data_IF_042747631726
#
_entry.id   IF_042747631726
#
_cell.length_a   1.000
_cell.length_b   1.000
_cell.length_c   1.000
_cell.angle_alpha   90.00
_cell.angle_beta   90.00
_cell.angle_gamma   90.00
#
_symmetry.space_group_name_H-M   'P 1'
#
loop_
_entity.id
_entity.type
_entity.pdbx_description
1 polymer ?
#
# COMPACT_ATOMS: atom_id res chain seq x y z
N UNK A 1 4.78 5.25 20.58
CA UNK A 1 6.09 5.38 19.40
C UNK A 1 6.82 6.58 19.22
N UNK A 2 8.18 6.28 19.02
CA UNK A 2 9.59 7.50 18.96
C UNK A 2 10.19 7.32 17.61
N UNK A 3 9.57 8.78 16.71
CA UNK A 3 10.01 8.25 15.47
C UNK A 3 11.39 8.60 15.40
N UNK A 4 13.13 7.70 14.92
CA UNK A 4 13.93 8.39 14.87
C UNK A 4 14.80 7.84 13.20
N UNK A 5 16.33 8.46 13.56
CA UNK A 5 16.50 7.87 12.06
C UNK A 5 16.47 6.71 11.66
N UNK A 6 17.07 5.96 13.13
CA UNK A 6 17.09 4.52 13.62
C UNK A 6 15.72 3.21 13.20
N UNK A 7 14.88 4.01 13.25
CA UNK A 7 13.40 3.45 13.50
C UNK A 7 12.87 3.78 11.66
N UNK A 8 12.97 4.75 10.92
CA UNK A 8 13.20 5.06 9.26
C UNK A 8 14.18 3.89 8.74
N UNK A 9 15.00 3.33 9.37
CA UNK A 9 15.52 2.03 9.13
C UNK A 9 15.10 0.77 9.33
N UNK A 10 14.97 0.74 10.23
CA UNK A 10 14.21 -0.40 10.80
C UNK A 10 12.81 -0.74 10.29
N UNK A 11 12.14 0.03 9.93
CA UNK A 11 10.90 0.52 9.31
C UNK A 11 11.21 0.08 7.68
N UNK A 12 11.93 0.81 7.26
CA UNK A 12 12.23 0.22 6.12
C UNK A 12 12.97 -1.67 5.89
N UNK A 13 13.25 -1.40 6.40
CA UNK A 13 13.91 -3.43 6.30
C UNK A 13 12.64 -4.30 6.82
N UNK A 14 11.82 -3.90 7.03
CA UNK A 14 10.95 -4.74 7.70
C UNK A 14 9.68 -4.20 6.30
N UNK A 15 9.26 -3.38 5.87
CA UNK A 15 8.44 -2.97 4.94
C UNK A 15 9.35 -3.84 3.67
N UNK A 16 10.55 -3.78 3.63
CA UNK A 16 11.22 -4.68 2.49
C UNK A 16 10.87 -6.13 2.39
N UNK A 17 11.17 -6.47 3.42
CA UNK A 17 11.44 -8.11 3.86
C UNK A 17 9.94 -8.67 3.75
N UNK A 18 8.57 -7.85 3.31
CA UNK A 18 7.54 -8.46 3.29
C UNK A 18 7.18 -8.90 2.23
N UNK A 19 7.85 -8.65 1.23
CA UNK A 19 7.87 -9.09 -0.58
C UNK A 19 6.79 -10.54 -0.56
N UNK A 20 6.87 -11.38 0.10
CA UNK A 20 6.56 -12.82 0.26
C UNK A 20 4.25 -12.45 0.86
N UNK A 21 4.60 -11.28 1.31
CA UNK A 21 3.31 -11.00 1.74
C UNK A 21 2.24 -9.61 0.71
N UNK A 22 3.04 -8.81 0.46
CA UNK A 22 2.33 -7.64 -0.09
C UNK A 22 2.22 -8.11 -1.43
N UNK A 23 2.99 -8.69 -2.19
CA UNK A 23 3.34 -8.85 -3.64
C UNK A 23 2.44 -10.17 -4.27
N UNK A 24 1.68 -11.09 -3.41
CA UNK A 24 0.61 -11.91 -3.63
C UNK A 24 -0.67 -10.75 -3.72
N UNK A 25 -0.75 -9.92 -2.55
CA UNK A 25 -1.81 -8.95 -2.57
C UNK A 25 -1.89 -7.67 -3.78
N UNK A 26 -0.75 -7.60 -4.05
CA UNK A 26 -0.56 -6.30 -5.06
C UNK A 26 -1.09 -7.07 -6.04
N UNK A 27 -1.19 -8.18 -6.56
CA UNK A 27 -1.21 -8.95 -7.94
C UNK A 27 -2.21 -9.40 -7.73
N UNK A 28 -3.16 -10.10 -6.75
CA UNK A 28 -4.48 -10.17 -6.62
C UNK A 28 -5.48 -9.04 -6.95
N UNK A 29 -5.11 -7.69 -6.15
CA UNK A 29 -5.52 -6.35 -6.57
C UNK A 29 -5.39 -5.88 -8.10
N UNK A 30 -4.48 -5.59 -8.39
CA UNK A 30 -4.37 -6.09 -10.29
C UNK A 30 -5.16 -6.69 -11.06
N UNK A 31 -5.35 -8.34 -10.87
CA UNK A 31 -6.04 -8.82 -11.43
C UNK A 31 -7.35 -8.15 -11.44
N UNK A 32 -7.98 -7.58 -9.82
CA UNK A 32 -9.30 -7.97 -9.62
C UNK A 32 -9.72 -6.59 -10.53
N UNK A 33 -8.55 -5.68 -10.50
CA UNK A 33 -8.99 -4.03 -11.44
C UNK A 33 -8.75 -4.09 -12.81
N UNK A 34 -7.91 -5.05 -13.00
CA UNK A 34 -8.11 -5.39 -14.55
C UNK A 34 -9.16 -6.27 -15.18
N UNK A 35 -10.00 -6.95 -14.11
CA UNK A 35 -11.21 -7.39 -14.80
C UNK A 35 -11.80 -6.64 -14.66
N UNK A 36 -11.93 -5.54 -13.83
CA UNK A 36 -13.04 -4.48 -13.45
C UNK A 36 -12.99 -3.38 -14.67
N UNK A 37 -11.72 -2.80 -14.98
CA UNK A 37 -11.24 -2.23 -16.17
C UNK A 37 -11.40 -2.96 -17.66
N UNK A 38 -11.65 -4.22 -17.86
CA UNK A 38 -11.30 -4.75 -19.10
C UNK A 38 -9.93 -4.49 -19.73
N UNK A 39 -8.85 -4.53 -18.58
CA UNK A 39 -7.69 -4.26 -19.37
C UNK A 39 -6.61 -5.56 -18.75
N UNK A 40 -5.35 -5.44 -19.01
CA UNK A 40 -4.35 -6.28 -18.71
C UNK A 40 -3.35 -5.65 -17.85
N UNK A 41 -2.69 -6.08 -16.79
CA UNK A 41 -1.92 -5.53 -15.48
C UNK A 41 -0.95 -6.41 -15.65
N UNK A 42 0.19 -6.03 -16.01
CA UNK A 42 1.36 -7.10 -16.05
C UNK A 42 1.56 -7.15 -14.16
N UNK A 43 2.17 -8.25 -13.68
CA UNK A 43 2.30 -9.25 -12.21
C UNK A 43 3.65 -8.17 -11.63
N UNK A 44 3.75 -8.23 -10.55
CA UNK A 44 4.56 -8.34 -9.66
C UNK A 44 5.43 -8.80 -9.68
N UNK A 45 6.88 -8.65 -9.78
CA UNK A 45 7.68 -9.59 -8.90
C UNK A 45 8.15 -9.20 -7.66
N UNK A 46 8.51 -10.09 -6.86
CA UNK A 46 9.46 -9.74 -5.27
C UNK A 46 10.31 -8.50 -5.90
N UNK A 47 11.57 -8.61 -6.24
CA UNK A 47 12.30 -7.69 -6.96
C UNK A 47 12.53 -6.18 -7.06
N UNK A 48 10.60 -6.56 -8.33
CA UNK A 48 10.11 -5.02 -8.37
C UNK A 48 9.75 -4.39 -7.36
N UNK A 49 8.68 -5.02 -6.72
CA UNK A 49 8.84 -4.73 -5.22
C UNK A 49 9.86 -3.99 -3.97
N UNK A 50 10.70 -4.61 -3.82
CA UNK A 50 11.88 -4.75 -3.23
C UNK A 50 12.68 -3.21 -3.73
N UNK A 51 12.57 -3.15 -4.86
CA UNK A 51 13.43 -1.72 -5.25
C UNK A 51 12.73 -0.60 -5.45
N UNK A 52 11.37 -0.79 -5.47
CA UNK A 52 10.51 0.02 -5.20
C UNK A 52 10.19 0.91 -4.04
N UNK A 53 10.27 -0.71 -3.02
CA UNK A 53 10.41 0.03 -1.24
C UNK A 53 11.55 0.89 -0.87
N UNK A 54 12.84 0.48 -1.65
CA UNK A 54 14.09 1.21 -1.44
C UNK A 54 14.11 2.75 -2.43
N UNK A 55 13.21 2.96 -3.50
CA UNK A 55 13.21 4.25 -4.24
C UNK A 55 12.06 5.32 -3.11
N UNK A 56 11.54 4.32 -2.27
CA UNK A 56 10.21 5.48 -1.54
C UNK A 56 10.62 5.69 -0.15
N UNK A 57 11.97 4.70 0.16
CA UNK A 57 12.49 5.13 1.16
C UNK A 57 14.08 6.16 1.51
N UNK A 58 13.94 6.47 0.11
CA UNK A 58 15.42 7.15 -0.25
C UNK A 58 14.90 8.33 -0.24
N UNK A 59 13.44 8.67 -0.42
CA UNK A 59 13.28 10.13 -0.17
C UNK A 59 12.80 10.27 1.24
N UNK A 60 13.51 10.92 2.39
CA UNK A 60 13.41 11.15 4.04
C UNK A 60 12.34 11.78 4.32
N UNK A 61 12.12 12.92 3.56
CA UNK A 61 10.23 13.27 3.59
C UNK A 61 9.00 12.71 3.73
N UNK A 62 9.24 11.64 2.62
CA UNK A 62 8.44 10.44 2.55
C UNK A 62 8.26 9.20 3.65
N UNK A 63 9.59 8.79 3.78
CA UNK A 63 10.43 8.23 4.68
C UNK A 63 10.01 8.11 5.93
N UNK A 64 9.91 9.06 6.50
CA UNK A 64 9.73 9.36 8.38
C UNK A 64 8.23 9.39 8.19
N UNK A 65 7.40 9.63 7.30
CA UNK A 65 5.82 9.88 7.37
C UNK A 65 5.54 8.17 7.40
N UNK A 66 5.89 7.28 6.20
CA UNK A 66 5.71 5.95 5.93
C UNK A 66 6.14 5.03 7.01
N UNK A 67 6.95 5.51 7.84
CA UNK A 67 8.11 4.58 9.11
C UNK A 67 6.89 4.58 10.21
N UNK A 68 6.29 5.85 9.99
CA UNK A 68 5.21 6.22 11.39
C UNK A 68 4.05 5.64 11.10
N UNK A 69 3.52 6.04 10.28
CA UNK A 69 2.08 5.04 9.68
C UNK A 69 2.25 3.87 10.17
N UNK A 70 3.08 2.78 9.05
CA UNK A 70 3.90 1.63 9.77
C UNK A 70 3.84 1.29 10.79
N UNK A 71 4.46 2.05 11.71
CA UNK A 71 4.72 1.48 13.03
C UNK A 71 3.01 1.86 13.91
N UNK A 72 2.51 2.96 13.78
CA UNK A 72 1.40 3.02 14.52
C UNK A 72 0.25 1.78 14.29
N UNK A 73 0.12 1.30 12.27
CA UNK A 73 -0.73 0.78 12.48
C UNK A 73 -0.74 -0.75 13.18
N UNK A 74 1.05 -1.23 12.97
CA UNK A 74 1.16 -2.81 13.27
C UNK A 74 0.87 -2.13 14.94
N UNK A 75 0.54 -1.92 15.90
CA UNK A 75 0.50 -1.95 16.70
C UNK A 75 -1.04 -0.84 17.22
N UNK A 76 -2.09 -0.94 16.56
CA UNK A 76 -3.14 -0.34 16.65
C UNK A 76 -3.82 -0.99 16.44
N UNK A 77 -4.87 -1.54 17.66
CA UNK A 77 -5.59 -2.34 17.90
C UNK A 77 -6.60 -1.83 18.70
N UNK A 78 -8.03 -2.24 18.74
CA UNK A 78 -9.65 -2.10 18.97
C UNK A 78 -10.01 -3.48 19.42
N UNK A 79 -11.03 -3.63 20.56
CA UNK A 79 -11.48 -4.49 21.28
C UNK A 79 -12.46 -4.99 20.09
N UNK A 80 -12.80 -6.17 20.02
CA UNK A 80 -13.48 -7.05 19.01
C UNK A 80 -13.43 -6.74 17.85
N UNK A 81 -12.51 -5.86 17.34
CA UNK A 81 -12.59 -5.71 15.95
C UNK A 81 -13.34 -4.93 15.31
N UNK A 82 -14.11 -3.31 16.41
CA UNK A 82 -15.36 -3.22 16.41
C UNK A 82 -15.82 -2.58 15.25
N UNK A 83 -16.29 -3.10 13.94
CA UNK A 83 -16.71 -2.41 12.71
C UNK A 83 -16.78 -0.94 12.07
N UNK A 84 -17.24 -0.04 13.58
CA UNK A 84 -16.98 1.11 13.46
C UNK A 84 -15.92 2.16 14.28
N UNK A 85 -14.90 1.25 14.53
CA UNK A 85 -13.73 1.96 14.23
C UNK A 85 -12.93 1.70 13.13
N UNK A 86 -12.07 3.12 12.64
CA UNK A 86 -11.76 3.43 11.69
C UNK A 86 -10.58 4.23 11.42
N UNK A 87 -9.92 3.98 12.28
CA UNK A 87 -8.48 5.05 12.73
C UNK A 87 -7.74 4.21 11.73
N UNK A 88 -7.74 3.18 12.04
CA UNK A 88 -6.47 2.29 11.17
C UNK A 88 -7.21 2.51 10.03
N UNK A 89 -8.29 2.66 9.13
CA UNK A 89 -8.40 2.74 8.14
C UNK A 89 -8.01 3.95 7.43
N UNK A 90 -8.30 5.35 8.17
CA UNK A 90 -7.65 6.60 7.81
C UNK A 90 -6.02 6.55 7.65
N UNK A 91 -5.44 5.43 8.86
CA UNK A 91 -4.48 5.54 8.55
C UNK A 91 -4.00 4.89 7.44
N UNK A 92 -4.41 3.40 7.21
CA UNK A 92 -4.36 2.77 6.13
C UNK A 92 -4.30 3.94 4.74
N UNK A 93 -5.22 4.51 4.76
CA UNK A 93 -5.48 5.30 3.31
C UNK A 93 -4.51 6.21 3.09
N UNK A 94 -3.73 7.13 4.56
CA UNK A 94 -3.06 7.86 4.15
C UNK A 94 -1.63 7.34 4.43
N UNK A 95 -1.27 6.15 4.74
CA UNK A 95 -0.14 5.43 4.00
C UNK A 95 -0.35 4.89 2.37
N UNK A 96 -1.40 4.27 2.01
CA UNK A 96 -1.29 4.20 0.49
C UNK A 96 -0.93 5.64 -0.03
N UNK A 97 -1.16 6.85 0.14
CA UNK A 97 -1.11 7.97 -0.43
C UNK A 97 -0.12 8.42 -0.61
N UNK A 98 0.93 8.42 1.11
CA UNK A 98 1.98 8.70 1.36
C UNK A 98 2.82 8.14 0.39
N UNK A 99 2.85 6.54 -0.19
CA UNK A 99 3.69 5.70 -0.45
C UNK A 99 3.85 6.19 -2.08
N UNK A 100 2.89 6.24 -2.69
CA UNK A 100 2.14 6.72 -4.33
C UNK A 100 2.64 8.04 -4.34
N UNK A 101 2.85 8.85 -3.97
CA UNK A 101 3.19 10.13 -3.96
C UNK A 101 2.09 11.41 -4.25
N UNK A 102 2.51 12.46 -5.10
CA UNK A 102 2.04 13.63 -5.62
C UNK A 102 0.66 13.57 -6.50
N UNK A 103 -0.35 14.02 -6.30
CA UNK A 103 -1.64 14.32 -7.30
C UNK A 103 -1.34 13.74 -8.77
N UNK A 104 -2.33 12.54 -9.39
CA UNK A 104 -2.82 12.21 -9.21
C UNK A 104 -2.92 10.72 -8.53
N UNK A 105 -1.63 10.39 -8.38
CA UNK A 105 -1.49 9.07 -8.10
C UNK A 105 -1.90 8.74 -6.58
N UNK A 106 -1.20 9.29 -5.54
CA UNK A 106 -2.16 9.76 -3.68
C UNK A 106 -3.40 9.55 -4.22
N UNK A 107 -4.35 10.12 -4.70
CA UNK A 107 -5.95 9.77 -4.57
C UNK A 107 -6.40 8.23 -5.47
N UNK A 108 -5.45 8.17 -6.43
CA UNK A 108 -5.96 6.53 -6.85
C UNK A 108 -5.41 5.74 -5.59
N UNK A 109 -3.92 5.45 -5.13
CA UNK A 109 -4.11 4.60 -4.14
C UNK A 109 -4.46 4.40 -3.13
N UNK A 110 -5.41 5.90 -2.57
CA UNK A 110 -6.50 5.99 -1.32
C UNK A 110 -7.49 5.26 -2.03
N UNK A 111 -8.15 5.19 -3.44
CA UNK A 111 -9.45 4.49 -3.94
C UNK A 111 -8.52 3.02 -4.49
N UNK A 112 -7.81 2.76 -4.07
CA UNK A 112 -7.43 1.16 -4.32
C UNK A 112 -7.42 0.39 -3.30
N UNK A 113 -6.84 1.30 -2.23
CA UNK A 113 -6.72 0.61 -0.65
C UNK A 113 -8.40 0.21 -0.74
N UNK A 114 -9.29 1.04 -0.56
CA UNK A 114 -10.84 0.74 0.14
C UNK A 114 -10.84 -0.83 -1.50
N UNK A 115 -10.21 -1.37 -2.06
CA UNK A 115 -10.20 -2.30 -3.15
C UNK A 115 -9.86 -3.37 -2.50
N UNK A 116 -8.34 -3.14 -2.24
CA UNK A 116 -7.85 -4.34 -1.49
C UNK A 116 -8.06 -4.84 -0.01
N UNK A 117 -8.43 -3.55 1.13
CA UNK A 117 -8.66 -4.03 2.15
C UNK A 117 -9.56 -5.53 2.23
N UNK A 118 -10.84 -5.25 1.62
CA UNK A 118 -11.60 -6.08 1.99
C UNK A 118 -11.16 -7.91 2.14
N UNK A 119 -10.14 -8.10 0.73
CA UNK A 119 -9.43 -9.04 0.56
C UNK A 119 -8.05 -9.50 0.93
N UNK A 120 -7.49 -8.55 1.96
CA UNK A 120 -6.19 -9.13 2.63
C UNK A 120 -6.94 -9.41 4.22
N UNK A 121 -6.88 -10.98 4.55
CA UNK A 121 -7.28 -12.05 5.33
C UNK A 121 -6.12 -11.69 6.69
N UNK A 122 -6.52 -10.96 7.60
CA UNK A 122 -6.22 -11.36 9.14
C UNK A 122 -4.59 -11.51 8.86
N UNK A 123 -3.20 -11.49 9.06
CA UNK A 123 -2.25 -11.91 9.61
C UNK A 123 -1.89 -13.42 9.31
N UNK A 124 -0.87 -13.99 7.98
CA UNK A 124 -0.54 -15.11 7.87
C UNK A 124 0.73 -14.94 8.72
N UNK A 125 0.95 -14.40 9.68
CA UNK A 125 2.30 -14.47 10.43
C UNK A 125 1.79 -14.27 11.65
N UNK A 126 0.71 -13.88 12.05
CA UNK A 126 0.21 -14.47 13.45
C UNK A 126 0.19 -15.94 14.09
N UNK A 127 1.58 -15.69 15.44
CA UNK A 127 1.45 -16.81 15.62
C UNK A 127 -0.01 -17.21 16.26
N UNK A 128 -0.38 -18.19 16.74
CA UNK A 128 -1.47 -18.54 17.18
C UNK A 128 -1.10 -19.06 18.44
N UNK A 129 -1.82 -17.77 19.34
CA UNK A 129 -1.64 -18.05 20.66
C UNK A 129 -2.94 -18.95 21.06
N UNK A 130 -2.81 -20.22 21.57
CA UNK A 130 -3.49 -21.80 21.78
C UNK A 130 -3.88 -21.51 23.07
N UNK A 131 -3.60 -20.22 23.99
CA UNK A 131 -4.55 -20.72 25.01
C UNK A 131 -5.83 -19.06 25.27
N UNK A 132 -6.13 -18.61 24.28
CA UNK A 132 -6.96 -17.35 23.65
C UNK A 132 -7.99 -18.10 23.02
N UNK A 133 -7.92 -19.65 23.16
CA UNK A 133 -8.96 -20.21 22.79
C UNK A 133 -10.58 -20.44 22.84
N UNK A 134 -11.23 -19.28 23.52
CA UNK A 134 -12.46 -19.08 23.19
C UNK A 134 -13.10 -18.37 22.37
N UNK A 135 -12.29 -17.92 21.44
CA UNK A 135 -12.82 -16.91 20.39
C UNK A 135 -11.64 -17.74 19.23
N UNK A 136 -12.34 -18.72 18.56
CA UNK A 136 -11.27 -19.52 17.75
C UNK A 136 -11.25 -18.74 16.25
N UNK A 137 -12.01 -18.16 15.73
CA UNK A 137 -12.50 -17.25 14.90
C UNK A 137 -11.75 -16.04 14.39
N UNK A 138 -10.87 -15.48 15.69
CA UNK A 138 -9.91 -14.75 15.98
C UNK A 138 -8.61 -14.88 16.41
N UNK A 139 -8.29 -16.27 16.31
CA UNK A 139 -7.03 -16.92 16.63
C UNK A 139 -6.32 -17.26 15.36
N UNK A 140 -5.72 -15.42 14.73
CA UNK A 140 -4.78 -15.26 13.24
C UNK A 140 -5.04 -13.86 13.24
N UNK A 141 -5.82 -12.59 13.67
CA UNK A 141 -5.90 -11.38 13.23
C UNK A 141 -4.91 -10.29 12.92
N UNK A 142 -3.61 -10.60 13.30
CA UNK A 142 -3.40 -9.39 13.95
C UNK A 142 -3.75 -8.55 15.23
N UNK A 143 -3.25 -7.24 14.75
CA UNK A 143 -3.88 -6.31 15.70
C UNK A 143 -4.99 -5.75 14.68
N UNK A 144 -5.80 -4.75 14.96
CA UNK A 144 -7.25 -4.18 14.21
C UNK A 144 -6.06 -3.22 12.93
N UNK A 145 -5.47 -2.91 13.10
CA UNK A 145 -4.34 -2.39 12.26
C UNK A 145 -3.55 -2.81 11.05
N UNK A 146 -3.74 -4.53 11.13
CA UNK A 146 -2.72 -5.27 10.74
C UNK A 146 -2.97 -5.81 9.15
N UNK A 147 -3.99 -6.12 8.91
CA UNK A 147 -4.92 -6.14 7.64
C UNK A 147 -4.35 -4.68 7.10
N UNK A 148 -5.25 -3.51 7.49
CA UNK A 148 -5.36 -2.09 6.60
C UNK A 148 -3.84 -1.89 5.81
N UNK A 149 -2.61 -2.08 7.44
CA UNK A 149 -1.09 -2.08 6.94
C UNK A 149 -1.21 -2.21 5.28
N UNK A 150 -1.37 -4.03 5.91
CA UNK A 150 -0.82 -4.88 4.11
C UNK A 150 -2.04 -4.30 2.90
N UNK A 151 -2.89 -3.79 3.23
CA UNK A 151 -3.47 -3.35 1.94
C UNK A 151 -3.21 -2.25 1.66
N UNK A 152 -2.70 -1.07 2.31
CA UNK A 152 -1.68 0.45 2.57
C UNK A 152 -0.84 -0.12 1.31
N UNK A 153 -0.08 -0.99 2.32
CA UNK A 153 1.09 -1.29 1.30
C UNK A 153 1.07 -1.57 0.24
N UNK A 154 0.23 -2.88 -0.40
CA UNK A 154 -0.23 -2.94 -1.67
C UNK A 154 -0.83 -1.97 -2.67
N UNK A 155 -1.96 -1.59 -1.66
CA UNK A 155 -2.15 0.07 -2.68
C UNK A 155 -1.10 1.20 -3.04
N UNK A 156 -0.51 1.29 -2.21
CA UNK A 156 0.33 2.28 -2.57
C UNK A 156 1.74 1.68 -3.62
N UNK A 157 2.15 0.67 -3.26
CA UNK A 157 3.16 0.23 -4.21
C UNK A 157 2.83 0.26 -5.54
N UNK A 158 1.56 -0.83 -5.96
CA UNK A 158 0.98 -1.14 -7.18
C UNK A 158 0.73 0.88 -8.00
N UNK A 159 0.22 1.33 -7.14
CA UNK A 159 -0.21 2.96 -7.82
C UNK A 159 1.42 3.11 -8.12
N UNK A 160 2.54 2.59 -7.62
CA UNK A 160 4.05 3.09 -8.45
C UNK A 160 4.67 2.30 -9.47
N UNK A 161 4.21 1.03 -9.31
CA UNK A 161 5.00 -0.23 -10.14
C UNK A 161 4.60 0.08 -11.38
N UNK A 162 5.27 -0.17 -12.35
CA UNK A 162 5.34 -0.22 -14.07
C UNK A 162 3.61 -1.78 -13.61
N UNK A 163 3.15 -1.88 -15.35
CA UNK A 163 2.42 -2.57 -15.95
C UNK A 163 1.04 -2.50 -16.00
N UNK A 164 0.55 -0.80 -16.06
CA UNK A 164 -0.54 0.11 -16.27
C UNK A 164 0.04 0.63 -17.65
N UNK A 165 -0.84 0.00 -18.99
CA UNK A 165 -0.50 0.71 -20.35
C UNK A 165 -0.69 2.30 -20.10
N UNK A 166 -1.51 2.86 -19.20
CA UNK A 166 -1.94 4.42 -19.07
C UNK A 166 -0.93 5.07 -18.85
N UNK A 167 0.78 4.40 -17.78
CA UNK A 167 1.41 5.38 -17.17
C UNK A 167 2.99 4.55 -18.04
N UNK A 168 2.51 3.69 -18.89
CA UNK A 168 4.06 3.37 -20.06
C UNK A 168 4.21 4.13 -21.21
N UNK A 169 3.16 5.33 -21.21
CA UNK A 169 3.51 6.26 -22.50
C UNK A 169 2.93 7.30 -22.52
N UNK A 170 3.02 8.21 -23.35
CA UNK A 170 2.94 9.92 -23.15
C UNK A 170 1.47 9.53 -23.07
N UNK A 171 0.81 10.50 -22.43
CA UNK A 171 -0.63 11.34 -21.91
C UNK A 171 -1.37 11.78 -23.49
N UNK A 172 -2.64 10.85 -23.65
CA UNK A 172 -3.38 11.21 -24.90
C UNK A 172 -4.02 12.57 -24.23
N UNK A 173 -4.42 13.05 -23.15
CA UNK A 173 -4.72 13.99 -22.42
C UNK A 173 -3.73 15.16 -22.64
N UNK A 174 -2.69 15.16 -23.14
CA UNK A 174 -1.82 16.62 -23.28
C UNK A 174 -1.83 17.25 -24.30
N UNK A 175 -2.36 18.60 -24.27
CA UNK A 175 -2.30 19.37 -25.17
C UNK A 175 -0.97 19.86 -25.45
N UNK A 176 -0.84 19.28 -26.90
CA UNK A 176 0.59 19.98 -27.70
C UNK A 176 0.17 21.78 -28.34
N UNK A 177 1.27 22.49 -27.47
CA UNK A 177 1.37 23.32 -27.92
C UNK A 177 1.14 23.48 -29.43
N UNK A 178 0.46 23.32 -30.30
CA UNK A 178 0.52 24.09 -31.75
C UNK A 178 -0.10 25.85 -31.53
N UNK A 179 1.19 26.40 -30.75
CA UNK A 179 1.33 28.01 -31.71
C UNK A 179 2.61 27.96 -32.09
N UNK A 180 2.68 27.28 -34.14
CA UNK A 180 3.30 27.68 -34.85
C UNK A 180 3.30 29.22 -34.82
N UNK A 181 4.10 29.99 -35.05
CA UNK A 181 4.84 30.62 -36.03
C UNK A 181 3.73 30.90 -37.05
N UNK A 182 3.14 32.11 -36.54
CA UNK A 182 2.77 33.40 -37.56
C UNK A 182 4.11 34.59 -37.63
N UNK A 183 5.19 33.48 -38.35
CA UNK A 183 6.42 34.57 -38.74
C UNK A 183 6.24 36.09 -39.38
N UNK A 184 7.09 37.02 -39.05
CA UNK A 184 6.73 38.86 -39.29
C UNK A 184 6.10 39.31 -39.70
#
# INVERSE_FOLDING_TARGET
MRVTPQTVRDEHAWVRDRADVIVPVINDTRDRLGRLFETDVDAVAPDGYRREVDAVFADGEVAVNVAGCVALLRDLDVAGDYPGFVVDEVLGRELAATIAGGRPLSLLAQATFHVADPYVDRDVTAEVDRDAAADADRAGAGTAGADDLDAALAAGFQTRLPGWDWREGESPFAVDDEAGEGSP
#
